data_IF_069913974520
#
_entry.id   IF_069913974520
#
_cell.length_a   1.000
_cell.length_b   1.000
_cell.length_c   1.000
_cell.angle_alpha   90.00
_cell.angle_beta   90.00
_cell.angle_gamma   90.00
#
_symmetry.space_group_name_H-M   'P 1'
#
loop_
_entity.id
_entity.type
_entity.pdbx_description
1 polymer ?
#
# COMPACT_ATOMS: atom_id res chain seq x y z
N UNK A 1 55.66 7.58 -36.68
CA UNK A 1 54.26 6.79 -36.65
C UNK A 1 53.52 6.15 -35.46
N UNK A 2 54.52 5.22 -34.03
CA UNK A 2 53.60 4.84 -33.41
C UNK A 2 53.18 6.03 -32.05
N UNK A 3 53.35 7.17 -32.25
CA UNK A 3 53.02 8.29 -31.10
C UNK A 3 51.60 9.03 -31.34
N UNK A 4 50.92 8.90 -32.71
CA UNK A 4 49.60 9.05 -33.48
C UNK A 4 48.52 8.08 -32.85
N UNK A 5 49.22 6.95 -32.99
CA UNK A 5 48.16 5.69 -33.02
C UNK A 5 47.50 5.97 -31.43
N UNK A 6 48.59 6.15 -30.40
CA UNK A 6 48.54 6.51 -28.54
C UNK A 6 47.65 7.67 -28.81
N UNK A 7 47.74 8.74 -29.26
CA UNK A 7 46.71 10.14 -29.27
C UNK A 7 45.37 9.48 -29.23
N UNK A 8 45.11 9.04 -30.79
CA UNK A 8 43.88 8.86 -31.17
C UNK A 8 43.27 7.44 -30.51
N UNK A 9 44.00 7.02 -30.21
CA UNK A 9 43.02 5.77 -28.78
C UNK A 9 42.92 6.43 -27.36
N UNK A 10 43.51 7.57 -27.08
CA UNK A 10 43.00 8.35 -26.05
C UNK A 10 41.64 9.04 -26.37
N UNK A 11 41.63 9.78 -27.39
CA UNK A 11 40.53 10.65 -28.05
C UNK A 11 39.43 9.97 -27.88
N UNK A 12 39.34 8.69 -28.86
CA UNK A 12 38.56 7.66 -28.38
C UNK A 12 38.01 7.47 -27.34
N UNK A 13 39.23 7.23 -26.30
CA UNK A 13 38.97 6.48 -25.07
C UNK A 13 38.12 7.56 -23.92
N UNK A 14 38.09 8.67 -24.30
CA UNK A 14 37.47 10.19 -23.51
C UNK A 14 36.47 10.51 -24.09
N UNK A 15 35.85 10.07 -25.93
CA UNK A 15 34.72 10.65 -26.16
C UNK A 15 33.63 9.50 -25.87
N UNK A 16 34.23 7.88 -25.69
CA UNK A 16 33.03 7.00 -25.15
C UNK A 16 32.76 7.08 -23.86
N UNK A 17 33.20 7.89 -22.92
CA UNK A 17 33.12 7.25 -21.13
C UNK A 17 31.77 8.50 -21.14
N UNK A 18 31.59 9.37 -21.61
CA UNK A 18 30.35 10.23 -21.40
C UNK A 18 29.21 9.53 -21.87
N UNK A 19 29.16 8.65 -23.01
CA UNK A 19 28.07 8.07 -23.51
C UNK A 19 27.29 7.08 -22.51
N UNK A 20 28.54 6.43 -22.12
CA UNK A 20 27.93 5.53 -20.80
C UNK A 20 27.02 6.03 -19.41
N UNK A 21 27.96 7.19 -19.49
CA UNK A 21 26.91 8.16 -17.95
C UNK A 21 25.26 8.91 -17.61
N UNK A 22 25.00 8.48 -19.43
CA UNK A 22 23.65 9.55 -19.90
C UNK A 22 22.58 8.30 -19.20
N UNK A 23 22.38 7.13 -18.46
CA UNK A 23 21.49 6.28 -18.48
C UNK A 23 20.99 6.57 -17.33
N UNK A 24 21.10 6.89 -16.56
CA UNK A 24 20.31 7.06 -15.14
C UNK A 24 19.56 7.99 -14.27
N UNK A 25 19.09 9.05 -15.65
CA UNK A 25 18.23 9.65 -15.14
C UNK A 25 16.67 9.97 -15.40
N UNK A 26 16.09 8.82 -15.97
CA UNK A 26 14.57 8.47 -16.52
C UNK A 26 13.82 8.49 -14.87
N UNK A 27 13.64 9.55 -14.16
CA UNK A 27 13.06 9.68 -13.09
C UNK A 27 11.23 9.73 -13.39
N UNK A 28 11.17 9.27 -14.39
CA UNK A 28 9.49 9.16 -15.35
C UNK A 28 8.99 7.99 -14.62
N UNK A 29 9.67 6.78 -13.63
CA UNK A 29 9.18 6.14 -13.01
C UNK A 29 8.94 6.75 -11.97
N UNK A 30 8.92 7.43 -11.51
CA UNK A 30 8.78 8.14 -9.95
C UNK A 30 7.76 9.37 -10.30
N UNK A 31 7.70 10.07 -11.46
CA UNK A 31 6.19 10.88 -11.89
C UNK A 31 5.18 9.90 -11.89
N UNK A 32 4.36 9.65 -10.61
CA UNK A 32 3.13 8.79 -11.23
C UNK A 32 2.06 9.39 -12.56
N UNK A 33 1.84 8.62 -13.53
CA UNK A 33 1.89 9.26 -14.80
C UNK A 33 1.20 9.73 -15.37
N UNK A 34 0.19 11.04 -14.48
CA UNK A 34 -0.43 11.53 -14.54
C UNK A 34 -2.03 11.52 -14.15
N UNK A 35 -1.84 10.04 -14.40
CA UNK A 35 -3.77 9.04 -14.09
C UNK A 35 -4.26 8.97 -12.44
N UNK A 36 -3.26 9.18 -11.41
CA UNK A 36 -3.53 9.10 -10.28
C UNK A 36 -3.63 10.40 -9.64
N UNK A 37 -4.56 11.00 -9.35
CA UNK A 37 -4.38 12.28 -7.94
C UNK A 37 -4.32 11.85 -6.59
N UNK A 38 -2.96 12.05 -6.59
CA UNK A 38 -2.37 11.13 -4.96
C UNK A 38 -3.38 12.18 -3.58
N UNK A 39 -3.99 13.03 -3.99
CA UNK A 39 -4.74 14.14 -2.82
C UNK A 39 -6.37 13.48 -3.23
N UNK A 40 -6.94 13.60 -1.72
CA UNK A 40 -8.42 12.96 -2.17
C UNK A 40 -9.26 14.79 -1.34
N UNK A 41 -9.95 14.78 -1.52
CA UNK A 41 -11.07 16.20 -1.47
C UNK A 41 -12.16 15.70 -0.17
N UNK A 42 -11.77 15.03 0.84
CA UNK A 42 -12.49 14.51 1.86
C UNK A 42 -11.92 13.47 3.16
N UNK A 43 -12.49 13.60 4.22
CA UNK A 43 -12.26 12.38 4.98
C UNK A 43 -11.23 11.12 4.80
N UNK A 44 -10.84 10.52 5.28
CA UNK A 44 -10.54 9.08 5.61
C UNK A 44 -11.47 8.12 5.03
N UNK A 45 -12.58 8.26 6.14
CA UNK A 45 -13.58 7.04 5.77
C UNK A 45 -14.44 7.34 4.73
N UNK A 46 -14.46 8.53 3.82
CA UNK A 46 -15.09 8.68 2.70
C UNK A 46 -14.44 8.00 1.59
N UNK A 47 -12.80 8.37 1.52
CA UNK A 47 -12.00 7.89 0.72
C UNK A 47 -12.22 6.06 0.54
N UNK A 48 -12.05 5.48 1.98
CA UNK A 48 -12.19 3.83 1.77
C UNK A 48 -13.71 3.69 1.36
N UNK A 49 -14.74 4.70 1.28
CA UNK A 49 -16.10 4.29 1.04
C UNK A 49 -16.04 4.25 -0.40
N UNK A 50 -15.70 5.50 -1.30
CA UNK A 50 -15.49 5.71 -2.53
C UNK A 50 -14.84 4.29 -3.18
N UNK A 51 -13.69 3.90 -2.41
CA UNK A 51 -12.86 2.45 -2.96
C UNK A 51 -13.45 1.25 -2.59
N UNK A 52 -15.04 1.02 -1.83
CA UNK A 52 -15.65 -0.03 -1.93
C UNK A 52 -17.29 0.04 -2.23
N UNK A 53 -17.59 0.53 -3.16
CA UNK A 53 -18.79 0.77 -3.52
C UNK A 53 -19.35 -0.65 -3.30
N UNK A 54 -20.89 -0.70 -2.19
CA UNK A 54 -21.96 -1.76 -1.92
C UNK A 54 -22.33 -2.41 -3.47
N UNK A 55 -22.43 -1.91 -4.84
CA UNK A 55 -23.10 -2.54 -5.61
C UNK A 55 -21.69 -2.96 -6.78
N UNK A 56 -20.59 -2.54 -6.51
CA UNK A 56 -19.09 -3.30 -7.34
C UNK A 56 -18.42 -3.98 -6.59
N UNK A 57 -18.83 -5.70 -6.37
CA UNK A 57 -17.95 -6.41 -5.90
C UNK A 57 -16.34 -6.58 -6.56
N UNK A 58 -16.06 -5.90 -7.74
CA UNK A 58 -14.82 -6.01 -8.07
C UNK A 58 -13.94 -4.66 -8.12
N UNK A 59 -14.47 -4.32 -7.37
CA UNK A 59 -13.99 -2.52 -6.76
C UNK A 59 -13.43 -2.72 -5.28
N UNK A 60 -14.18 -3.30 -4.60
CA UNK A 60 -14.72 -3.55 -3.10
C UNK A 60 -13.11 -3.46 -2.49
N UNK A 61 -12.23 -2.64 -2.17
CA UNK A 61 -11.05 -2.82 -1.58
C UNK A 61 -11.03 -2.90 -0.28
N UNK A 62 -11.94 -1.79 1.08
CA UNK A 62 -11.75 -1.72 2.00
C UNK A 62 -13.18 -2.18 2.66
N UNK A 63 -14.07 -2.82 2.17
CA UNK A 63 -15.27 -3.14 3.07
C UNK A 63 -15.44 -4.14 4.52
N UNK A 64 -14.07 -5.04 4.36
CA UNK A 64 -13.83 -5.28 5.73
C UNK A 64 -13.17 -4.56 6.63
N UNK A 65 -12.35 -3.81 5.93
CA UNK A 65 -11.99 -2.52 7.12
C UNK A 65 -12.76 -1.62 7.52
N UNK A 66 -13.76 -0.88 6.55
CA UNK A 66 -14.99 0.05 6.87
C UNK A 66 -15.61 -0.88 8.20
N UNK A 67 -15.64 -2.28 8.18
CA UNK A 67 -16.52 -3.10 9.03
C UNK A 67 -15.78 -3.40 10.18
N UNK A 68 -14.49 -3.48 10.12
CA UNK A 68 -13.55 -3.38 11.73
C UNK A 68 -13.76 -2.01 11.86
N UNK A 69 -13.62 -0.34 11.40
CA UNK A 69 -13.51 0.69 12.20
C UNK A 69 -15.00 0.75 12.58
N UNK A 70 -15.79 0.14 12.37
CA UNK A 70 -17.23 0.63 12.91
C UNK A 70 -17.14 -0.68 13.95
N UNK A 71 -16.73 -1.97 14.25
CA UNK A 71 -16.65 -2.75 15.02
C UNK A 71 -16.08 -2.15 16.18
N UNK A 72 -14.65 -1.25 15.99
CA UNK A 72 -14.07 -0.89 16.81
C UNK A 72 -14.51 0.30 17.72
N UNK A 73 -15.28 1.03 16.83
CA UNK A 73 -16.13 2.43 17.36
C UNK A 73 -15.24 3.55 16.94
N UNK A 74 -14.64 3.61 15.78
CA UNK A 74 -13.37 4.51 16.04
C UNK A 74 -13.82 5.13 14.63
N UNK A 75 -14.81 5.47 13.76
CA UNK A 75 -15.06 6.46 12.65
C UNK A 75 -15.00 7.58 12.89
N UNK A 76 -15.54 8.02 14.00
CA UNK A 76 -14.91 9.74 14.53
C UNK A 76 -13.71 9.96 14.42
N UNK A 77 -12.68 9.35 14.44
CA UNK A 77 -11.17 9.22 14.30
C UNK A 77 -10.90 9.01 13.06
N UNK A 78 -11.33 8.71 12.13
CA UNK A 78 -11.33 8.63 10.37
C UNK A 78 -11.94 9.77 10.27
N UNK A 79 -13.06 10.03 10.55
CA UNK A 79 -14.00 11.07 9.89
C UNK A 79 -13.39 12.75 10.60
N UNK A 80 -12.64 12.95 11.80
CA UNK A 80 -12.09 13.95 12.50
C UNK A 80 -11.36 14.44 12.55
N UNK A 81 -10.37 13.35 12.49
CA UNK A 81 -8.79 13.59 12.98
C UNK A 81 -8.22 13.33 12.07
N UNK A 82 -6.90 14.54 12.62
CA UNK A 82 -5.67 14.30 11.04
C UNK A 82 -4.63 13.17 11.84
N UNK A 83 -4.94 12.44 11.10
CA UNK A 83 -3.84 10.76 11.30
C UNK A 83 -3.46 10.39 9.97
N UNK A 84 -2.30 9.56 10.38
CA UNK A 84 -1.68 9.15 9.13
C UNK A 84 -1.83 7.82 9.20
N UNK A 85 -2.57 7.25 8.08
CA UNK A 85 -3.11 5.38 8.08
C UNK A 85 -2.65 4.88 6.77
N UNK A 86 -1.95 4.01 7.06
CA UNK A 86 -1.50 2.65 5.86
C UNK A 86 -2.82 1.56 6.04
N UNK A 87 -3.75 2.14 5.21
CA UNK A 87 -5.30 1.33 5.18
C UNK A 87 -4.92 -0.11 4.73
N UNK A 88 -5.39 -1.26 5.19
CA UNK A 88 -5.09 -2.63 5.18
C UNK A 88 -6.12 -2.94 4.12
N UNK A 89 -6.07 -3.39 2.64
CA UNK A 89 -7.02 -4.12 1.63
C UNK A 89 -7.76 -5.50 2.60
N UNK A 90 -8.81 -5.73 1.64
CA UNK A 90 -9.80 -6.92 2.37
C UNK A 90 -8.79 -7.74 2.16
N UNK A 91 -8.19 -8.12 1.28
CA UNK A 91 -6.87 -9.38 0.81
C UNK A 91 -6.41 -9.51 1.94
N UNK A 92 -5.51 -8.26 2.28
CA UNK A 92 -4.27 -8.34 3.32
C UNK A 92 -5.02 -8.93 4.84
N UNK A 93 -6.33 -8.19 4.70
CA UNK A 93 -7.18 -8.43 6.25
C UNK A 93 -7.75 -10.08 6.23
N UNK A 94 -8.46 -10.86 5.40
CA UNK A 94 -8.62 -12.24 4.94
C UNK A 94 -7.60 -12.52 5.19
N UNK A 95 -6.20 -12.87 4.50
CA UNK A 95 -5.12 -13.46 4.80
C UNK A 95 -4.76 -13.76 6.30
N UNK A 96 -4.74 -12.18 6.83
CA UNK A 96 -4.20 -12.33 8.37
C UNK A 96 -5.81 -12.94 9.22
N UNK A 97 -6.68 -13.22 9.45
CA UNK A 97 -7.88 -13.42 9.16
C UNK A 97 -7.42 -15.35 9.09
N UNK A 98 -7.52 -15.81 8.01
CA UNK A 98 -7.19 -17.23 8.15
C UNK A 98 -5.68 -17.48 8.68
N UNK A 99 -4.62 -16.56 8.49
CA UNK A 99 -3.29 -17.51 9.44
C UNK A 99 -3.68 -17.26 10.94
N UNK A 100 -4.64 -16.38 11.66
CA UNK A 100 -5.03 -16.67 12.73
C UNK A 100 -5.87 -17.84 13.29
N UNK A 101 -6.71 -18.30 12.24
CA UNK A 101 -7.42 -19.36 12.26
C UNK A 101 -6.45 -20.52 12.48
N UNK A 102 -5.95 -20.52 11.45
CA UNK A 102 -4.59 -21.79 11.38
C UNK A 102 -4.14 -22.02 12.84
N UNK A 103 -3.78 -20.59 13.00
CA UNK A 103 -3.15 -21.08 14.44
C UNK A 103 -4.09 -21.21 15.87
N UNK A 104 -5.15 -20.80 15.63
CA UNK A 104 -6.12 -20.90 16.68
C UNK A 104 -6.81 -22.57 16.72
N UNK A 105 -6.86 -22.87 15.34
CA UNK A 105 -6.92 -24.79 15.30
C UNK A 105 -6.21 -25.39 15.76
N UNK A 106 -4.66 -24.99 15.58
CA UNK A 106 -3.60 -25.86 16.34
C UNK A 106 -3.93 -25.75 18.05
N UNK A 107 -4.70 -24.70 18.45
CA UNK A 107 -4.75 -24.85 20.22
C UNK A 107 -5.82 -25.19 20.64
N UNK A 108 -6.72 -25.60 19.44
CA UNK A 108 -8.22 -26.19 19.65
C UNK A 108 -9.01 -25.92 19.92
N UNK A 109 -9.69 -24.71 19.19
CA UNK A 109 -10.10 -23.71 18.97
C UNK A 109 -11.02 -23.59 17.86
N UNK A 110 -12.48 -23.11 17.31
CA UNK A 110 -13.30 -23.45 16.22
C UNK A 110 -12.75 -21.84 16.01
N UNK A 111 -13.06 -21.63 14.40
CA UNK A 111 -12.64 -21.11 13.52
C UNK A 111 -13.58 -19.62 13.15
N UNK A 112 -12.39 -18.25 13.55
CA UNK A 112 -13.51 -17.70 12.71
C UNK A 112 -14.12 -17.42 11.86
N UNK A 113 -14.88 -16.83 11.48
CA UNK A 113 -15.88 -17.04 10.60
C UNK A 113 -16.43 -15.64 9.88
N UNK A 114 -16.73 -14.84 11.09
CA UNK A 114 -17.40 -13.27 10.96
C UNK A 114 -16.16 -12.76 11.71
N UNK A 115 -15.59 -10.99 11.57
CA UNK A 115 -15.16 -10.64 12.01
C UNK A 115 -15.64 -9.91 13.37
N UNK A 116 -17.17 -10.03 13.20
CA UNK A 116 -18.19 -10.18 15.12
C UNK A 116 -17.39 -10.51 15.87
N UNK A 117 -16.97 -12.24 15.73
CA UNK A 117 -16.50 -12.69 16.56
C UNK A 117 -15.54 -12.25 17.50
N UNK A 118 -14.48 -11.59 16.51
CA UNK A 118 -13.56 -10.38 17.24
C UNK A 118 -13.65 -9.40 18.35
N UNK A 119 -12.82 -9.67 19.50
CA UNK A 119 -13.68 -8.28 20.76
C UNK A 119 -13.51 -6.75 19.60
N UNK A 120 -14.03 -6.15 20.04
CA UNK A 120 -13.97 -4.54 19.54
C UNK A 120 -12.84 -3.85 19.80
N UNK A 121 -12.38 -4.27 21.34
CA UNK A 121 -10.83 -4.24 21.92
C UNK A 121 -9.78 -4.26 21.17
N UNK A 122 -9.35 -5.70 20.62
CA UNK A 122 -8.74 -6.40 19.80
C UNK A 122 -8.41 -5.55 18.04
N UNK A 123 -9.79 -5.08 17.72
CA UNK A 123 -10.23 -4.21 15.95
C UNK A 123 -9.10 -2.98 17.23
N UNK A 124 -9.26 -2.33 18.23
CA UNK A 124 -9.22 -1.01 18.46
C UNK A 124 -7.59 -0.99 18.55
N UNK A 125 -7.45 -2.11 18.95
CA UNK A 125 -5.50 -2.04 19.33
C UNK A 125 -4.91 -2.22 17.68
N UNK A 126 -5.54 -3.01 17.19
CA UNK A 126 -5.30 -3.54 15.77
C UNK A 126 -4.91 -2.36 15.13
N UNK A 127 -6.48 -1.60 15.19
CA UNK A 127 -6.21 -0.20 13.77
C UNK A 127 -5.17 0.81 14.50
N UNK A 128 -5.31 0.72 16.33
CA UNK A 128 -4.23 2.18 16.65
C UNK A 128 -2.98 1.73 16.05
N UNK A 129 -1.77 0.22 15.29
CA UNK A 129 -0.92 -0.01 14.88
C UNK A 129 -0.84 0.75 13.29
N UNK A 130 -1.48 1.23 12.94
CA UNK A 130 -1.33 1.78 11.83
C UNK A 130 -2.03 2.65 10.89
#
# INVERSE_FOLDING_TARGET
>A
MKSKIKIWQLVIAVITIPIFMGNCTNDSYLIDGGKSNPYYDGTIMEFLQSRSPKNDPKNDYFSDLIEIIRLANMEEVFEEENVTFFAPTNWSIRKSVALLNKMWYQMGNDSIKNLKQIKPSVWREYLSMY
#
